data_IF_103162358400
#
_entry.id   IF_103162358400
#
_cell.length_a   1.000
_cell.length_b   1.000
_cell.length_c   1.000
_cell.angle_alpha   90.00
_cell.angle_beta   90.00
_cell.angle_gamma   90.00
#
_symmetry.space_group_name_H-M   'P 1'
#
loop_
_entity.id
_entity.type
_entity.pdbx_description
1 polymer ?
#
# COMPACT_ATOMS: atom_id res chain seq x y z
N UNK A 1 -6.75 -7.13 -4.77
CA UNK A 1 -5.41 -7.20 -5.24
C UNK A 1 -5.61 -6.02 -6.19
N UNK A 2 -6.11 -6.43 -7.80
CA UNK A 2 -6.18 -5.00 -8.29
C UNK A 2 -6.83 -3.66 -7.84
N UNK A 3 -7.48 -3.60 -7.55
CA UNK A 3 -8.18 -2.30 -6.42
C UNK A 3 -6.78 -1.64 -5.78
N UNK A 4 -6.29 -2.17 -5.13
CA UNK A 4 -5.52 -1.95 -4.09
C UNK A 4 -3.90 -1.70 -5.28
N UNK A 5 -3.42 -2.45 -5.88
CA UNK A 5 -2.92 -1.97 -7.17
C UNK A 5 -3.46 -0.57 -7.99
N UNK A 6 -4.51 -0.49 -8.45
CA UNK A 6 -4.59 0.74 -9.16
C UNK A 6 -4.85 1.96 -8.22
N UNK A 7 -5.43 1.79 -6.57
CA UNK A 7 -5.20 2.57 -5.92
C UNK A 7 -3.92 3.45 -5.75
N UNK A 8 -3.21 2.59 -5.39
CA UNK A 8 -1.61 2.83 -5.02
C UNK A 8 -1.11 3.74 -6.31
N UNK A 9 -1.18 3.18 -7.20
CA UNK A 9 -0.78 3.89 -8.46
C UNK A 9 -0.57 5.11 -8.54
N UNK A 10 -2.67 5.21 -8.57
CA UNK A 10 -3.51 6.64 -8.34
C UNK A 10 -2.77 7.38 -7.50
N UNK A 11 -2.32 7.27 -6.33
CA UNK A 11 -2.37 7.80 -5.19
C UNK A 11 -0.55 8.31 -5.57
N UNK A 12 0.40 7.66 -5.48
CA UNK A 12 1.58 8.17 -6.03
C UNK A 12 2.06 7.20 -7.55
N UNK A 13 2.47 8.59 -8.38
CA UNK A 13 2.63 8.19 -9.84
C UNK A 13 4.02 8.02 -10.31
N UNK A 14 4.93 9.43 -9.58
CA UNK A 14 6.19 9.17 -10.32
C UNK A 14 7.19 8.80 -9.13
N UNK A 15 6.80 8.57 -7.90
CA UNK A 15 7.82 7.92 -7.14
C UNK A 15 7.31 6.35 -6.48
N UNK A 16 6.61 5.71 -6.84
CA UNK A 16 6.46 4.52 -6.96
C UNK A 16 6.48 3.41 -7.77
N UNK A 17 7.71 3.01 -7.68
CA UNK A 17 8.32 2.32 -9.00
C UNK A 17 7.21 0.61 -9.26
N UNK A 18 7.40 0.08 -7.71
CA UNK A 18 6.50 -1.74 -8.45
C UNK A 18 5.89 -1.90 -6.65
N UNK A 19 4.78 -2.62 -7.03
CA UNK A 19 3.69 -3.16 -6.24
C UNK A 19 3.86 -4.66 -6.14
N UNK A 20 4.20 -5.23 -5.27
CA UNK A 20 3.87 -6.95 -4.90
C UNK A 20 3.09 -7.09 -4.13
N UNK A 21 2.58 -8.15 -4.53
CA UNK A 21 1.21 -8.91 -3.25
C UNK A 21 2.35 -9.84 -2.88
N UNK A 22 2.58 -9.98 -1.38
CA UNK A 22 3.65 -10.95 -0.89
C UNK A 22 2.57 -12.31 -0.62
N UNK A 23 1.80 -11.89 0.04
CA UNK A 23 0.78 -12.94 0.73
C UNK A 23 -0.68 -12.71 1.04
N UNK A 24 -1.82 -13.41 0.82
CA UNK A 24 -3.24 -13.34 1.42
C UNK A 24 -3.37 -14.46 2.15
N UNK A 25 -3.16 -14.14 3.28
CA UNK A 25 -4.34 -14.33 4.99
C UNK A 25 -5.31 -14.65 4.88
N UNK A 26 -6.24 -15.91 5.10
CA UNK A 26 -7.33 -15.91 5.30
C UNK A 26 -7.17 -17.26 6.57
N UNK A 27 -7.59 -16.83 7.42
CA UNK A 27 -7.89 -17.65 8.66
C UNK A 27 -8.47 -17.35 9.88
N UNK A 28 -8.71 -18.01 10.86
CA UNK A 28 -9.62 -18.00 12.13
C UNK A 28 -9.22 -16.69 12.73
N UNK A 29 -8.07 -15.93 12.79
CA UNK A 29 -8.16 -14.57 13.47
C UNK A 29 -8.50 -13.49 12.28
N UNK A 30 -8.72 -13.40 11.74
CA UNK A 30 -9.96 -12.53 11.01
C UNK A 30 -10.93 -12.58 10.86
N UNK A 31 -11.91 -11.70 11.38
CA UNK A 31 -13.39 -11.43 10.77
C UNK A 31 -14.06 -12.42 9.64
N UNK A 32 -14.72 -12.71 10.29
CA UNK A 32 -15.48 -13.55 8.50
C UNK A 32 -15.64 -12.75 7.53
N UNK A 33 -15.34 -13.59 6.63
CA UNK A 33 -15.44 -12.65 5.09
C UNK A 33 -14.34 -11.44 4.79
N UNK A 34 -13.28 -11.40 5.77
CA UNK A 34 -12.40 -10.81 5.65
C UNK A 34 -11.06 -11.27 5.17
N UNK A 35 -10.26 -10.95 4.24
CA UNK A 35 -8.62 -11.34 4.33
C UNK A 35 -7.67 -10.32 4.28
N UNK A 36 -6.64 -10.74 4.60
CA UNK A 36 -5.51 -10.25 5.15
C UNK A 36 -4.21 -10.29 3.99
N UNK A 37 -4.05 -8.88 3.40
CA UNK A 37 -3.54 -8.84 2.31
C UNK A 37 -1.93 -8.33 2.69
N UNK A 38 -0.46 -9.01 2.50
CA UNK A 38 0.41 -8.48 2.56
C UNK A 38 1.42 -7.72 1.51
N UNK A 39 1.39 -6.84 1.41
CA UNK A 39 1.72 -5.52 -0.12
C UNK A 39 2.90 -4.73 0.63
N UNK A 40 4.13 -5.37 -0.60
CA UNK A 40 5.25 -4.55 -0.62
C UNK A 40 5.49 -3.28 -1.73
N UNK A 41 5.45 -2.67 -1.51
CA UNK A 41 5.79 -1.16 -1.84
C UNK A 41 7.21 -0.90 -2.23
N UNK A 42 7.73 -0.29 -3.86
CA UNK A 42 8.53 -0.11 -3.90
C UNK A 42 9.06 1.17 -4.74
N UNK A 43 9.25 2.48 -3.38
CA UNK A 43 9.45 3.62 -3.50
C UNK A 43 10.96 4.38 -4.49
N UNK A 44 10.93 4.98 -5.25
CA UNK A 44 12.49 5.16 -5.97
C UNK A 44 12.62 6.89 -6.25
N UNK A 45 13.33 7.64 -6.31
CA UNK A 45 13.37 8.71 -7.00
C UNK A 45 14.89 8.32 -7.94
N UNK A 46 14.97 8.83 -9.12
CA UNK A 46 15.92 8.40 -9.98
C UNK A 46 16.98 9.63 -9.69
N UNK A 47 16.82 10.50 -9.17
CA UNK A 47 18.11 11.64 -9.05
C UNK A 47 18.44 12.06 -7.69
N UNK A 48 17.54 11.21 -6.32
CA UNK A 48 18.37 11.43 -5.79
C UNK A 48 17.85 10.07 -4.72
N UNK A 49 18.75 10.08 -2.94
CA UNK A 49 18.06 9.03 -2.15
C UNK A 49 16.70 9.86 -1.69
N UNK A 50 15.67 9.28 -1.16
CA UNK A 50 14.54 9.68 -0.20
C UNK A 50 14.48 9.91 0.81
N UNK A 51 14.15 10.78 1.58
CA UNK A 51 14.12 10.73 3.36
C UNK A 51 13.31 10.07 4.11
N UNK A 52 13.39 9.79 4.98
CA UNK A 52 12.43 9.23 6.01
C UNK A 52 11.20 10.09 5.81
N UNK A 53 11.16 11.53 6.00
CA UNK A 53 9.97 12.59 6.05
C UNK A 53 9.26 11.94 4.69
N UNK A 54 10.23 11.53 3.60
CA UNK A 54 9.28 11.88 2.04
C UNK A 54 8.30 10.61 1.93
N UNK A 55 9.64 9.46 2.54
CA UNK A 55 8.75 7.82 2.86
C UNK A 55 7.67 7.85 3.29
N UNK A 56 7.42 8.41 5.05
CA UNK A 56 6.33 8.73 5.35
C UNK A 56 5.17 9.40 5.21
N UNK A 57 5.28 10.36 4.06
CA UNK A 57 4.30 11.47 3.35
C UNK A 57 3.85 10.29 2.90
N UNK A 58 4.59 9.79 1.38
CA UNK A 58 4.19 8.81 0.35
C UNK A 58 3.28 7.54 1.61
N UNK A 59 3.62 6.92 2.16
CA UNK A 59 2.96 5.94 3.07
C UNK A 59 1.73 6.03 3.67
N UNK A 60 2.19 7.31 4.53
CA UNK A 60 0.87 7.95 4.74
C UNK A 60 -0.08 8.49 3.74
N UNK A 61 -0.23 8.94 3.09
CA UNK A 61 -1.28 8.77 1.54
C UNK A 61 -1.97 7.44 1.26
N UNK A 62 -0.65 6.62 0.79
CA UNK A 62 -1.16 4.92 0.52
C UNK A 62 -2.34 4.93 1.67
N UNK A 63 -1.69 4.53 2.60
CA UNK A 63 -2.66 4.36 4.07
C UNK A 63 -4.17 5.04 4.00
N UNK A 64 -3.65 6.51 4.15
CA UNK A 64 -5.14 7.11 3.84
C UNK A 64 -6.16 6.41 2.69
N UNK A 65 -5.57 6.82 1.82
CA UNK A 65 -6.72 5.91 0.54
C UNK A 65 -6.74 4.73 0.09
N UNK A 66 -6.31 3.97 1.15
CA UNK A 66 -6.78 2.51 1.08
C UNK A 66 -7.99 2.13 2.03
N UNK A 67 -7.19 2.91 3.21
CA UNK A 67 -8.82 3.00 4.22
C UNK A 67 -9.77 3.72 3.74
N UNK A 68 -9.81 4.77 3.23
CA UNK A 68 -10.97 5.42 2.81
C UNK A 68 -11.62 5.12 1.74
N UNK A 69 -10.99 4.31 0.94
CA UNK A 69 -11.71 3.46 -0.41
C UNK A 69 -12.33 2.48 -0.50
N UNK A 70 -11.41 1.55 0.73
CA UNK A 70 -11.27 0.10 0.78
C UNK A 70 -12.40 -0.25 1.79
N UNK A 71 -11.92 0.58 2.69
CA UNK A 71 -12.84 0.56 4.57
C UNK A 71 -11.26 -0.35 5.10
N UNK A 72 -9.89 -0.58 4.61
CA UNK A 72 -9.31 -1.19 4.78
C UNK A 72 -8.27 -0.72 6.33
N UNK A 73 -8.42 -1.88 7.07
CA UNK A 73 -7.14 -1.25 8.31
C UNK A 73 -5.76 -2.03 8.67
N UNK A 74 -5.09 -1.06 7.95
CA UNK A 74 -3.43 -0.98 8.30
C UNK A 74 -3.19 -2.09 9.51
N UNK A 75 -2.36 -3.04 9.65
CA UNK A 75 -1.84 -3.64 10.92
C UNK A 75 -0.35 -4.38 11.01
#
# INVERSE_FOLDING_TARGET
>A
FDTIYKLARQTEKSLLKDINLFDVYQGKNLPEGKKSYTVSFTIQDNTKTLTDVQIDKIMGKLQKNLETELGASLR
#
